data_IF_667871978952
#
_entry.id   IF_667871978952
#
_cell.length_a   1.000
_cell.length_b   1.000
_cell.length_c   1.000
_cell.angle_alpha   90.00
_cell.angle_beta   90.00
_cell.angle_gamma   90.00
#
_symmetry.space_group_name_H-M   'P 1'
#
loop_
_entity.id
_entity.type
_entity.pdbx_description
1 polymer ?
#
# COMPACT_ATOMS: atom_id res chain seq x y z
N UNK A 1 24.75 -33.71 -35.84
CA UNK A 1 24.33 -33.36 -34.88
C UNK A 1 24.30 -32.81 -34.29
N UNK A 2 24.04 -31.64 -34.17
CA UNK A 2 23.83 -30.36 -33.35
C UNK A 2 22.86 -30.33 -32.80
N UNK A 3 23.36 -29.67 -31.19
CA UNK A 3 22.86 -29.80 -29.82
C UNK A 3 22.69 -27.89 -29.84
N UNK A 4 21.10 -28.03 -29.83
CA UNK A 4 20.65 -26.68 -29.62
C UNK A 4 20.93 -26.31 -28.30
N UNK A 5 21.29 -25.45 -27.55
CA UNK A 5 21.08 -24.96 -26.34
C UNK A 5 19.97 -24.29 -26.32
N UNK A 6 18.80 -24.27 -25.34
CA UNK A 6 17.85 -23.17 -25.45
C UNK A 6 18.48 -22.38 -24.22
N UNK A 7 18.45 -21.05 -24.31
CA UNK A 7 18.49 -20.07 -23.30
C UNK A 7 17.68 -19.43 -22.12
N UNK A 8 18.49 -19.50 -20.85
CA UNK A 8 17.49 -19.72 -20.20
C UNK A 8 17.33 -18.27 -19.84
N UNK A 9 15.67 -17.82 -20.05
CA UNK A 9 15.24 -16.49 -19.66
C UNK A 9 14.95 -16.23 -18.33
N UNK A 10 16.39 -15.40 -18.69
CA UNK A 10 16.34 -14.92 -16.93
C UNK A 10 15.34 -13.17 -16.54
N UNK A 11 14.73 -13.55 -14.97
CA UNK A 11 14.08 -12.52 -15.23
C UNK A 11 14.01 -10.87 -15.15
N UNK A 12 15.28 -10.33 -16.12
CA UNK A 12 15.61 -9.42 -15.52
C UNK A 12 14.84 -8.05 -16.24
N UNK A 13 14.19 -8.19 -17.30
CA UNK A 13 13.42 -7.64 -18.38
C UNK A 13 12.55 -6.70 -18.35
N UNK A 14 11.32 -6.93 -17.24
CA UNK A 14 10.17 -6.16 -16.61
C UNK A 14 10.76 -5.02 -15.57
N UNK A 15 11.84 -5.60 -14.82
CA UNK A 15 12.13 -4.23 -13.71
C UNK A 15 13.11 -2.99 -14.48
N UNK A 16 13.12 -3.11 -16.08
CA UNK A 16 14.11 -1.81 -16.49
C UNK A 16 12.56 -1.26 -17.57
N UNK A 17 11.74 -1.72 -17.71
CA UNK A 17 10.45 -1.09 -18.36
C UNK A 17 9.51 -0.87 -17.30
N UNK A 18 9.31 -0.98 -15.98
CA UNK A 18 8.79 -0.41 -15.06
C UNK A 18 9.99 1.05 -14.43
N UNK A 19 11.07 0.97 -14.39
CA UNK A 19 11.47 2.28 -14.34
C UNK A 19 11.82 3.41 -15.69
N UNK A 20 11.33 2.96 -16.83
CA UNK A 20 11.05 3.76 -18.12
C UNK A 20 9.43 4.44 -18.21
N UNK A 21 8.22 3.68 -17.45
CA UNK A 21 7.15 3.74 -17.13
C UNK A 21 7.06 4.95 -16.13
N UNK A 22 7.83 4.99 -15.37
CA UNK A 22 8.12 5.61 -14.03
C UNK A 22 8.80 6.95 -14.38
N UNK A 23 9.72 6.89 -15.35
CA UNK A 23 10.86 8.04 -15.49
C UNK A 23 10.08 8.93 -16.42
N UNK A 24 8.80 8.90 -17.07
CA UNK A 24 8.21 10.08 -17.40
C UNK A 24 7.79 11.15 -16.78
N UNK A 25 8.25 12.33 -15.79
CA UNK A 25 7.55 13.42 -15.30
C UNK A 25 6.47 13.83 -16.19
N UNK A 26 6.20 14.10 -17.38
CA UNK A 26 5.64 15.08 -18.29
C UNK A 26 3.75 14.30 -18.24
N UNK A 27 3.71 12.95 -18.19
CA UNK A 27 2.40 12.42 -18.21
C UNK A 27 1.92 11.48 -16.96
N UNK A 28 2.46 12.25 -15.93
CA UNK A 28 2.04 11.98 -14.62
C UNK A 28 1.33 12.78 -14.21
N UNK A 29 1.13 14.29 -14.71
CA UNK A 29 0.80 15.55 -13.45
C UNK A 29 0.43 16.28 -14.67
N UNK A 30 -0.68 16.88 -14.85
CA UNK A 30 -0.96 17.97 -15.56
C UNK A 30 -3.30 17.78 -15.55
N UNK A 31 -3.84 17.12 -15.09
CA UNK A 31 -4.97 16.69 -14.96
C UNK A 31 -6.29 16.78 -13.33
N UNK A 32 -6.60 17.82 -13.12
CA UNK A 32 -7.00 17.70 -11.91
C UNK A 32 -7.91 16.27 -11.48
N UNK A 33 -7.23 15.60 -10.31
CA UNK A 33 -7.42 14.86 -9.76
C UNK A 33 -9.23 15.36 -8.79
N UNK A 34 -10.44 14.44 -9.62
CA UNK A 34 -11.88 14.18 -9.14
C UNK A 34 -11.16 13.79 -7.57
N UNK A 35 -11.45 14.52 -6.20
CA UNK A 35 -11.01 14.11 -4.91
C UNK A 35 -12.46 13.22 -4.68
N UNK A 36 -12.62 12.38 -4.26
CA UNK A 36 -13.92 12.54 -3.58
C UNK A 36 -14.27 13.03 -1.89
N UNK A 37 -15.03 13.72 -2.28
CA UNK A 37 -15.22 14.62 -1.03
C UNK A 37 -15.42 14.42 0.38
N UNK A 38 -15.83 12.40 0.58
CA UNK A 38 -15.19 12.46 1.96
C UNK A 38 -15.03 10.62 2.20
N UNK A 39 -14.45 10.17 3.36
CA UNK A 39 -14.66 8.36 3.30
C UNK A 39 -15.90 8.48 4.04
N UNK A 40 -16.71 7.02 3.57
CA UNK A 40 -18.10 6.97 4.10
C UNK A 40 -17.65 6.00 5.12
N UNK A 41 -16.66 4.73 4.82
CA UNK A 41 -16.45 3.89 5.54
C UNK A 41 -14.96 3.44 5.72
N UNK A 42 -14.42 3.24 7.27
CA UNK A 42 -13.29 2.47 7.11
C UNK A 42 -13.50 0.77 7.30
N UNK A 43 -12.64 0.19 6.71
CA UNK A 43 -12.92 -1.46 7.01
C UNK A 43 -12.09 -2.09 8.39
N UNK A 44 -12.39 -3.37 8.43
CA UNK A 44 -12.35 -3.48 9.88
C UNK A 44 -10.60 -3.96 9.60
N UNK A 45 -10.00 -3.88 10.37
CA UNK A 45 -8.90 -4.74 10.15
C UNK A 45 -8.67 -6.12 11.29
N UNK A 46 -8.40 -7.20 10.67
CA UNK A 46 -8.17 -8.39 11.66
C UNK A 46 -6.79 -8.58 12.02
N UNK A 47 -5.71 -7.86 11.51
CA UNK A 47 -4.64 -7.97 11.77
C UNK A 47 -4.43 -7.67 13.63
N UNK A 48 -3.49 -8.85 14.71
CA UNK A 48 -3.59 -8.04 15.98
C UNK A 48 -2.50 -7.08 15.51
N UNK A 49 -2.78 -6.16 16.37
CA UNK A 49 -1.57 -4.91 16.48
C UNK A 49 -0.91 -5.31 18.10
N UNK A 50 0.14 -4.61 18.00
CA UNK A 50 0.96 -4.91 19.57
C UNK A 50 1.68 -3.14 19.88
N UNK A 51 0.88 -3.25 21.46
CA UNK A 51 0.72 -1.29 21.77
C UNK A 51 2.27 -1.33 21.85
N UNK A 52 3.43 -2.19 22.38
CA UNK A 52 4.54 -2.07 22.24
C UNK A 52 5.65 -1.32 20.90
N UNK A 53 5.11 -2.27 19.89
CA UNK A 53 5.78 -1.22 18.83
C UNK A 53 5.21 0.09 18.67
N UNK A 54 4.17 0.74 19.10
CA UNK A 54 3.74 1.99 19.13
C UNK A 54 4.59 2.44 20.06
N UNK A 55 5.19 2.19 21.43
CA UNK A 55 5.75 2.66 22.36
C UNK A 55 6.84 2.82 21.39
N UNK A 56 7.58 2.17 20.82
CA UNK A 56 9.15 2.06 20.07
C UNK A 56 8.99 3.02 19.03
N UNK A 57 8.01 3.40 17.96
CA UNK A 57 7.33 4.31 17.51
C UNK A 57 7.50 5.53 17.75
N UNK A 58 6.70 6.10 19.03
CA UNK A 58 6.77 6.90 19.42
C UNK A 58 8.04 8.38 19.93
N UNK A 59 9.02 6.77 20.02
CA UNK A 59 10.66 6.54 20.56
C UNK A 59 11.27 6.87 19.50
N UNK A 60 10.77 7.12 17.95
CA UNK A 60 11.14 7.12 16.79
C UNK A 60 12.17 5.90 16.52
N UNK A 61 11.70 5.02 17.29
CA UNK A 61 12.35 2.91 17.12
C UNK A 61 11.60 2.97 15.95
N UNK A 62 12.15 2.30 14.86
CA UNK A 62 11.28 1.47 13.72
C UNK A 62 11.48 0.20 13.61
N UNK A 63 11.50 -0.85 13.83
CA UNK A 63 11.84 -2.23 13.92
C UNK A 63 10.65 -3.24 13.03
N UNK A 64 11.43 -3.05 11.82
CA UNK A 64 11.02 -4.01 10.37
C UNK A 64 12.08 -4.93 10.21
N UNK A 65 10.76 -5.78 9.19
CA UNK A 65 12.07 -7.05 8.94
C UNK A 65 13.15 -7.41 9.42
N UNK A 66 13.25 -7.71 10.35
CA UNK A 66 14.18 -8.16 11.75
C UNK A 66 15.39 -7.05 11.63
N UNK A 67 15.42 -5.60 11.25
CA UNK A 67 16.19 -4.45 11.60
C UNK A 67 15.46 -3.12 12.36
N UNK A 68 16.05 -2.80 12.92
CA UNK A 68 16.15 -1.63 13.80
C UNK A 68 16.32 0.00 13.19
N UNK A 69 15.79 0.83 13.30
CA UNK A 69 16.39 2.26 12.83
C UNK A 69 15.77 3.20 13.70
N UNK A 70 16.62 4.09 14.75
CA UNK A 70 16.60 5.25 15.35
C UNK A 70 16.68 6.05 13.90
N UNK A 71 15.67 7.09 14.54
CA UNK A 71 15.02 8.42 13.87
C UNK A 71 16.06 9.56 14.23
N UNK A 72 16.03 9.62 15.37
CA UNK A 72 16.88 10.31 16.14
C UNK A 72 15.97 11.73 15.82
N UNK A 73 14.66 12.08 16.20
CA UNK A 73 14.37 13.18 16.03
C UNK A 73 13.57 13.66 14.17
N UNK A 74 14.62 12.73 13.53
CA UNK A 74 14.10 13.17 12.22
C UNK A 74 12.79 12.09 11.46
N UNK A 75 12.33 12.28 10.27
CA UNK A 75 11.37 11.32 9.87
C UNK A 75 12.19 9.86 9.38
N UNK A 76 11.37 9.09 9.74
CA UNK A 76 11.76 8.02 9.30
C UNK A 76 12.04 7.59 7.56
N UNK A 77 11.68 8.10 6.94
CA UNK A 77 11.28 8.55 5.52
C UNK A 77 12.78 9.05 5.10
N UNK A 78 13.00 9.98 5.66
CA UNK A 78 14.68 10.30 5.46
C UNK A 78 15.75 9.81 5.47
N UNK A 79 15.61 8.70 6.28
CA UNK A 79 16.90 7.68 6.79
C UNK A 79 17.21 6.65 5.65
N UNK A 80 18.39 6.64 5.27
CA UNK A 80 18.59 5.75 4.21
C UNK A 80 18.43 4.34 4.85
N UNK A 81 17.44 3.36 4.40
CA UNK A 81 16.51 2.03 4.87
C UNK A 81 17.65 1.06 4.75
N UNK A 82 18.02 0.15 6.11
CA UNK A 82 19.00 -0.54 5.94
C UNK A 82 18.90 -1.91 5.38
N UNK A 83 17.72 -2.40 4.27
CA UNK A 83 17.49 -2.63 3.35
C UNK A 83 15.90 -2.87 3.14
N UNK A 84 15.69 -3.32 2.09
CA UNK A 84 14.60 -3.47 0.77
C UNK A 84 13.76 -3.66 1.73
N UNK A 85 13.49 -4.82 2.57
CA UNK A 85 12.14 -5.51 2.99
C UNK A 85 11.62 -4.42 4.65
N UNK A 86 13.01 -3.99 4.93
CA UNK A 86 12.60 -2.65 5.99
C UNK A 86 11.89 -1.62 5.31
N UNK A 87 12.65 -1.26 4.01
CA UNK A 87 11.51 0.24 3.54
C UNK A 87 10.32 -0.41 2.94
N UNK A 88 10.13 -1.24 2.40
CA UNK A 88 8.91 -1.71 1.77
C UNK A 88 7.65 -1.62 3.18
N UNK A 89 7.95 -2.41 4.09
CA UNK A 89 7.28 -2.54 5.49
C UNK A 89 7.04 -1.29 5.99
N UNK A 90 7.97 -0.30 6.02
CA UNK A 90 7.79 1.17 6.48
C UNK A 90 6.80 2.00 5.52
N UNK A 91 7.15 1.87 4.19
CA UNK A 91 6.57 2.63 3.27
C UNK A 91 5.01 1.74 2.73
N UNK A 92 4.56 0.57 3.43
CA UNK A 92 3.55 -0.06 3.58
C UNK A 92 1.92 0.22 4.87
N UNK A 93 2.86 0.59 5.54
CA UNK A 93 2.13 1.09 6.57
C UNK A 93 1.61 0.63 7.67
N UNK A 94 1.56 -1.04 7.57
CA UNK A 94 0.53 -1.48 7.89
C UNK A 94 1.25 -1.46 9.54
N UNK A 95 2.25 -1.41 9.93
CA UNK A 95 2.67 -0.59 11.28
C UNK A 95 1.58 0.06 11.70
N UNK A 96 -0.09 0.70 10.94
CA UNK A 96 -0.76 1.47 11.82
C UNK A 96 -1.51 0.74 12.84
N UNK A 97 -1.61 -0.41 12.69
CA UNK A 97 -2.45 -1.18 13.54
C UNK A 97 -2.00 -1.22 14.60
N UNK A 98 -0.74 -1.34 15.29
CA UNK A 98 0.28 -0.91 16.43
C UNK A 98 -0.28 -0.32 17.12
N UNK A 99 -0.23 1.53 16.53
CA UNK A 99 -0.80 2.17 17.05
C UNK A 99 -2.30 2.52 17.49
N UNK A 100 -3.22 1.77 16.48
CA UNK A 100 -4.32 1.75 16.52
C UNK A 100 -4.90 1.07 18.33
N UNK A 101 -4.02 0.03 18.23
CA UNK A 101 -4.16 -0.62 19.62
C UNK A 101 -3.88 -0.37 20.46
N UNK A 102 -2.78 0.87 20.52
CA UNK A 102 -2.17 1.49 21.40
C UNK A 102 -3.98 2.49 22.34
N UNK A 103 -4.51 2.80 21.41
CA UNK A 103 -5.65 3.99 21.58
C UNK A 103 -5.61 4.97 22.03
N UNK A 104 -3.97 5.87 21.99
CA UNK A 104 -3.83 6.63 22.71
C UNK A 104 -4.06 8.05 21.82
N UNK A 105 -4.44 8.91 22.67
CA UNK A 105 -4.51 10.76 21.43
C UNK A 105 -3.15 10.78 20.79
N UNK A 106 -2.16 10.11 21.85
CA UNK A 106 -0.12 10.01 21.11
C UNK A 106 -0.22 9.56 20.00
N UNK A 107 -1.54 8.39 19.51
CA UNK A 107 -1.43 7.48 18.49
C UNK A 107 -1.88 8.20 17.56
N UNK A 108 -3.32 9.28 17.45
CA UNK A 108 -3.25 9.78 16.16
C UNK A 108 -2.66 11.11 15.92
N UNK A 109 -2.26 11.62 16.44
CA UNK A 109 -0.61 13.17 16.24
C UNK A 109 0.56 11.90 15.52
N UNK A 110 1.20 11.35 16.18
CA UNK A 110 1.90 10.26 15.56
C UNK A 110 1.60 9.90 14.04
N UNK A 111 0.39 9.20 13.94
CA UNK A 111 -0.09 8.62 12.44
C UNK A 111 -0.30 9.90 11.66
N UNK A 112 -0.90 10.68 12.12
CA UNK A 112 -0.82 12.11 10.94
C UNK A 112 0.42 12.75 10.69
N UNK A 113 1.52 12.76 11.93
CA UNK A 113 3.07 13.05 11.62
C UNK A 113 3.14 12.40 10.74
N UNK A 114 3.32 10.98 10.53
CA UNK A 114 3.94 10.14 9.99
C UNK A 114 3.52 9.73 8.37
N UNK A 115 2.12 10.07 7.74
CA UNK A 115 1.28 10.53 7.16
C UNK A 115 1.70 11.58 6.77
N UNK A 116 1.94 12.51 7.22
CA UNK A 116 2.24 14.01 6.43
C UNK A 116 3.83 14.56 6.04
N UNK A 117 4.32 13.05 6.84
CA UNK A 117 6.01 13.40 6.55
C UNK A 117 5.98 12.38 5.17
N UNK A 118 5.45 11.30 4.85
CA UNK A 118 5.28 10.60 3.52
C UNK A 118 4.71 11.35 2.29
N UNK A 119 3.77 11.85 2.52
CA UNK A 119 2.96 13.17 1.56
C UNK A 119 3.89 13.87 1.35
N UNK A 120 4.76 14.71 2.19
CA UNK A 120 5.51 15.60 1.95
C UNK A 120 7.06 15.32 1.16
N UNK A 121 7.64 14.06 1.11
CA UNK A 121 8.67 13.55 0.69
C UNK A 121 8.64 12.24 -0.11
N UNK A 122 7.49 11.68 -0.12
CA UNK A 122 7.28 10.49 -0.85
C UNK A 122 5.89 10.43 -1.77
N UNK A 123 5.07 11.59 -1.80
CA UNK A 123 3.70 12.04 -2.14
C UNK A 123 4.27 12.18 -3.87
N UNK A 124 5.56 12.50 -4.53
CA UNK A 124 6.00 13.01 -5.65
C UNK A 124 6.15 11.40 -6.36
N UNK A 125 7.11 11.86 -7.39
CA UNK A 125 7.57 10.57 -8.56
C UNK A 125 8.83 10.07 -7.82
N UNK A 126 8.45 9.30 -6.50
CA UNK A 126 9.66 8.69 -6.12
C UNK A 126 9.69 6.87 -6.20
N UNK A 127 10.57 6.24 -7.20
CA UNK A 127 10.85 5.33 -7.62
C UNK A 127 10.07 4.06 -6.81
N UNK A 128 10.44 3.55 -5.37
CA UNK A 128 10.20 2.48 -4.45
C UNK A 128 9.00 2.87 -3.76
N UNK A 129 8.78 4.18 -3.29
CA UNK A 129 7.38 4.60 -2.73
C UNK A 129 6.23 4.02 -3.45
N UNK A 130 6.57 3.92 -4.99
CA UNK A 130 5.32 3.92 -5.71
C UNK A 130 5.14 2.91 -6.46
N UNK A 131 5.66 1.60 -5.99
CA UNK A 131 5.75 -0.10 -6.35
C UNK A 131 4.27 -0.16 -6.03
N UNK A 132 3.65 -0.79 -7.09
CA UNK A 132 2.30 -1.45 -6.73
C UNK A 132 1.91 -2.15 -5.70
N UNK A 133 2.76 -2.72 -5.38
CA UNK A 133 2.66 -3.65 -3.84
C UNK A 133 2.88 -2.71 -2.94
N UNK A 134 3.58 -2.24 -2.84
CA UNK A 134 3.72 -0.98 -1.77
C UNK A 134 2.48 -0.24 -1.36
N UNK A 135 2.09 0.41 -3.18
CA UNK A 135 1.25 1.59 -3.05
C UNK A 135 -0.43 0.72 -2.82
N UNK A 136 -0.26 -0.70 -2.95
CA UNK A 136 -1.81 -1.43 -2.58
C UNK A 136 -1.56 -1.21 -0.61
N UNK A 137 -0.71 -1.56 -0.54
CA UNK A 137 -0.76 -2.11 0.78
C UNK A 137 -0.61 -0.89 1.97
N UNK A 138 -0.14 0.32 1.50
CA UNK A 138 -0.31 1.59 1.84
C UNK A 138 -1.76 2.36 1.74
N UNK A 139 -2.60 1.97 0.29
CA UNK A 139 -4.03 2.38 0.50
C UNK A 139 -5.01 1.73 1.08
N UNK A 140 -4.90 0.38 1.15
CA UNK A 140 -5.34 -0.63 2.24
C UNK A 140 -5.13 0.38 3.75
N UNK A 141 -4.22 0.16 4.42
CA UNK A 141 -3.55 0.42 5.64
C UNK A 141 -4.01 2.11 6.11
N UNK A 142 -4.21 3.10 4.93
CA UNK A 142 -4.75 4.22 5.11
C UNK A 142 -6.05 4.27 5.27
N UNK A 143 -6.89 3.00 4.43
CA UNK A 143 -8.36 3.39 4.29
C UNK A 143 -8.45 2.75 5.52
N UNK A 144 -8.19 1.35 6.26
CA UNK A 144 -8.45 0.79 7.60
C UNK A 144 -8.58 1.80 8.36
N UNK A 145 -7.51 2.18 8.84
CA UNK A 145 -6.71 3.47 9.94
C UNK A 145 -7.28 4.60 9.58
N UNK A 146 -8.02 4.76 8.64
CA UNK A 146 -8.33 6.35 8.69
C UNK A 146 -9.30 6.86 10.13
N UNK A 147 -10.17 5.98 10.62
CA UNK A 147 -10.38 7.03 11.87
C UNK A 147 -9.35 7.04 12.36
N UNK A 148 -8.10 6.31 12.96
CA UNK A 148 -7.23 6.67 13.63
C UNK A 148 -6.42 8.13 13.07
N UNK A 149 -6.17 8.04 11.51
CA UNK A 149 -5.38 8.96 11.14
C UNK A 149 -6.13 10.53 11.00
N UNK A 150 -7.09 10.44 11.06
CA UNK A 150 -8.17 11.72 11.11
C UNK A 150 -9.23 11.71 12.08
N UNK A 151 -8.73 11.48 12.93
CA UNK A 151 -8.90 11.82 14.69
C UNK A 151 -8.55 13.30 14.66
N UNK A 152 -9.71 14.22 14.49
CA UNK A 152 -9.46 15.21 15.67
C UNK A 152 -8.25 16.34 14.52
N UNK A 153 -8.18 16.23 13.28
CA UNK A 153 -7.67 16.29 12.04
C UNK A 153 -8.02 17.66 11.37
N UNK A 154 -7.64 18.92 11.16
CA UNK A 154 -8.13 20.09 10.21
C UNK A 154 -8.03 19.79 8.77
N UNK A 155 -9.07 21.21 8.44
CA UNK A 155 -9.36 20.60 6.48
C UNK A 155 -8.20 20.75 5.72
N UNK A 156 -6.89 21.08 6.39
CA UNK A 156 -5.82 21.14 5.32
C UNK A 156 -5.56 19.56 5.22
N UNK A 157 -5.12 19.22 6.35
CA UNK A 157 -4.75 17.70 6.86
C UNK A 157 -6.12 17.04 5.87
N UNK A 158 -6.68 17.18 5.89
CA UNK A 158 -8.12 15.90 5.46
C UNK A 158 -7.82 16.22 3.85
N UNK A 159 -7.32 17.49 3.58
CA UNK A 159 -7.44 17.78 1.87
C UNK A 159 -6.75 17.25 1.39
N UNK A 160 -5.24 17.52 2.04
CA UNK A 160 -3.84 16.64 1.47
C UNK A 160 -3.71 15.18 1.55
N UNK A 161 -4.14 14.18 2.47
CA UNK A 161 -5.00 13.30 2.36
C UNK A 161 -5.55 12.51 2.11
N UNK A 162 -6.69 12.81 1.40
CA UNK A 162 -7.85 12.67 0.65
C UNK A 162 -6.84 13.03 -0.69
N UNK A 163 -6.46 13.84 -1.52
CA UNK A 163 -5.85 13.92 -2.04
C UNK A 163 -4.49 12.94 -2.77
N UNK A 164 -4.09 12.72 -1.79
CA UNK A 164 -2.85 11.59 -1.85
C UNK A 164 -3.14 10.15 -1.94
N UNK A 165 -3.94 10.20 -1.07
CA UNK A 165 -5.20 8.32 -1.09
C UNK A 165 -5.56 8.82 -3.14
N UNK A 166 -6.34 9.36 -3.14
CA UNK A 166 -7.20 9.19 -4.77
C UNK A 166 -5.86 9.21 -5.47
N UNK A 167 -4.58 9.86 -5.64
CA UNK A 167 -3.72 9.60 -6.46
C UNK A 167 -2.91 8.19 -6.53
N UNK A 168 -2.85 7.50 -5.18
CA UNK A 168 -2.27 6.07 -5.33
C UNK A 168 -3.61 5.21 -5.87
N UNK A 169 -4.79 5.88 -5.57
CA UNK A 169 -5.81 4.82 -6.17
C UNK A 169 -5.67 4.92 -7.65
N UNK A 170 -5.76 6.16 -8.24
CA UNK A 170 -5.87 6.18 -9.93
C UNK A 170 -4.53 5.63 -10.49
N UNK A 171 -3.19 5.32 -9.56
CA UNK A 171 -1.42 4.78 -10.10
C UNK A 171 -2.16 3.33 -10.04
N UNK A 172 -2.91 2.61 -9.30
CA UNK A 172 -3.07 1.71 -9.30
C UNK A 172 -4.02 0.98 -9.99
N UNK A 173 -5.36 1.80 -10.38
CA UNK A 173 -6.24 1.60 -11.36
C UNK A 173 -5.37 1.58 -12.99
N UNK A 174 -4.82 2.05 -13.06
CA UNK A 174 -3.94 2.80 -14.47
C UNK A 174 -3.04 1.72 -14.54
N UNK A 175 -2.11 1.40 -13.46
CA UNK A 175 -1.23 0.03 -13.64
C UNK A 175 -1.45 -1.42 -13.35
N UNK A 176 -2.52 -1.58 -13.16
CA UNK A 176 -3.74 -2.92 -12.97
C UNK A 176 -3.57 -4.04 -14.27
N UNK A 177 -3.98 -3.21 -15.68
CA UNK A 177 -3.22 -4.09 -16.34
C UNK A 177 -2.19 -4.53 -16.65
N UNK A 178 -1.09 -4.13 -16.36
CA UNK A 178 0.57 -4.65 -16.53
C UNK A 178 0.93 -4.94 -15.46
N UNK A 179 0.21 -4.56 -13.90
CA UNK A 179 1.05 -5.20 -12.67
C UNK A 179 1.50 -6.91 -12.91
N UNK A 180 2.45 -7.20 -12.02
CA UNK A 180 2.95 -8.87 -12.21
C UNK A 180 2.07 -9.61 -11.45
N UNK A 181 2.17 -10.57 -12.43
CA UNK A 181 0.88 -11.93 -12.10
C UNK A 181 0.89 -12.20 -10.72
N UNK A 182 -0.21 -12.97 -10.73
CA UNK A 182 -0.50 -13.84 -8.55
C UNK A 182 -0.17 -12.57 -7.73
N UNK A 183 0.06 -12.97 -6.97
CA UNK A 183 -0.37 -12.07 -5.25
C UNK A 183 -0.34 -10.22 -5.83
N UNK A 184 0.97 -9.95 -6.31
CA UNK A 184 1.12 -8.29 -6.55
C UNK A 184 -0.34 -7.76 -7.27
N UNK A 185 -0.99 -8.70 -8.31
CA UNK A 185 -1.97 -7.99 -9.22
C UNK A 185 -3.52 -8.41 -8.65
N UNK A 186 -3.60 -9.20 -7.65
CA UNK A 186 -4.22 -9.57 -6.67
C UNK A 186 -4.69 -8.46 -5.62
N UNK A 187 -3.67 -8.26 -5.03
CA UNK A 187 -3.35 -6.96 -3.74
C UNK A 187 -3.84 -5.77 -4.59
N UNK A 188 -3.24 -5.36 -6.07
CA UNK A 188 -3.89 -4.02 -6.56
C UNK A 188 -5.01 -4.45 -6.65
N UNK A 189 -6.28 -5.51 -6.97
CA UNK A 189 -7.58 -5.64 -6.82
C UNK A 189 -8.07 -5.39 -6.04
N UNK A 190 -7.20 -5.97 -4.26
CA UNK A 190 -8.41 -5.85 -3.21
C UNK A 190 -8.32 -4.29 -3.07
N UNK A 191 -7.24 -3.52 -2.98
CA UNK A 191 -7.00 -2.13 -2.88
C UNK A 191 -7.98 -1.19 -3.33
N UNK A 192 -7.68 -1.59 -4.82
CA UNK A 192 -9.04 -1.10 -5.65
C UNK A 192 -10.92 -1.34 -4.98
N UNK A 193 -11.11 -2.35 -4.68
CA UNK A 193 -11.99 -3.01 -4.25
C UNK A 193 -12.66 -1.64 -3.08
N UNK A 194 -11.68 -2.02 -2.02
CA UNK A 194 -11.08 -1.30 -0.66
C UNK A 194 -11.60 0.36 -0.90
N UNK A 195 -10.93 0.53 -1.92
CA UNK A 195 -11.27 2.48 -2.11
C UNK A 195 -12.58 2.59 -2.47
N UNK A 196 -13.16 1.94 -3.40
CA UNK A 196 -14.42 1.89 -4.23
C UNK A 196 -15.35 2.10 -3.01
N UNK A 197 -15.01 0.76 -2.05
CA UNK A 197 -16.47 0.45 -0.82
C UNK A 197 -16.10 2.02 -0.06
N UNK A 198 -14.97 2.82 0.21
CA UNK A 198 -14.71 3.76 1.30
C UNK A 198 -14.83 5.17 0.65
N UNK A 199 -14.59 5.48 -0.14
CA UNK A 199 -14.47 6.89 -0.83
C UNK A 199 -15.79 6.79 -1.52
N UNK A 200 -16.65 7.77 -1.76
CA UNK A 200 -17.70 8.68 -2.12
C UNK A 200 -17.60 8.72 -3.23
N UNK A 201 -18.83 8.18 -4.10
CA UNK A 201 -18.84 8.39 -5.27
C UNK A 201 -18.51 7.54 -6.23
N UNK A 202 -17.43 6.79 -5.52
CA UNK A 202 -16.49 5.60 -6.28
C UNK A 202 -17.73 4.24 -6.97
N UNK A 203 -18.79 4.36 -6.80
CA UNK A 203 -19.60 3.49 -7.15
C UNK A 203 -18.84 2.26 -8.32
N UNK A 204 -18.80 3.46 -9.86
CA UNK A 204 -18.05 2.77 -10.83
C UNK A 204 -16.61 1.70 -10.64
N UNK A 205 -15.92 2.58 -9.77
CA UNK A 205 -14.46 2.08 -9.22
C UNK A 205 -15.11 0.65 -8.49
N UNK A 206 -15.65 0.69 -8.00
CA UNK A 206 -16.37 -0.34 -6.88
C UNK A 206 -16.90 -1.77 -8.21
N UNK A 207 -17.76 -1.70 -8.61
CA UNK A 207 -17.90 -2.41 -9.84
C UNK A 207 -17.26 -3.09 -10.30
N UNK A 208 -16.19 -2.10 -10.87
CA UNK A 208 -14.83 -2.78 -11.99
C UNK A 208 -14.00 -3.65 -11.03
N UNK A 209 -13.62 -3.17 -10.12
CA UNK A 209 -12.49 -3.45 -9.18
C UNK A 209 -13.33 -4.88 -8.48
N UNK A 210 -14.23 -5.29 -7.93
CA UNK A 210 -14.90 -6.41 -7.40
C UNK A 210 -14.76 -7.47 -8.69
N UNK A 211 -15.07 -7.09 -10.11
CA UNK A 211 -15.37 -7.85 -10.86
C UNK A 211 -13.94 -8.77 -11.33
N UNK A 212 -12.93 -7.45 -11.49
CA UNK A 212 -11.06 -8.05 -11.33
C UNK A 212 -11.01 -8.99 -10.22
N UNK A 213 -11.38 -8.54 -8.88
CA UNK A 213 -10.97 -9.29 -7.75
C UNK A 213 -11.59 -10.75 -8.13
N UNK A 214 -13.07 -10.72 -8.26
CA UNK A 214 -13.23 -12.47 -8.27
C UNK A 214 -12.69 -13.11 -9.65
N UNK A 215 -12.17 -12.41 -10.63
CA UNK A 215 -11.12 -13.03 -11.45
C UNK A 215 -10.02 -13.34 -11.05
N UNK A 216 -8.92 -12.68 -10.54
CA UNK A 216 -8.06 -12.72 -9.63
C UNK A 216 -8.00 -13.79 -8.68
N UNK A 217 -9.00 -13.64 -8.09
CA UNK A 217 -9.03 -14.85 -6.92
C UNK A 217 -9.63 -16.63 -7.94
N UNK A 218 -10.25 -16.15 -8.64
CA UNK A 218 -10.49 -17.72 -9.42
C UNK A 218 -9.18 -18.52 -10.35
N UNK A 219 -8.34 -17.51 -10.73
CA UNK A 219 -7.34 -17.36 -11.23
C UNK A 219 -6.59 -18.27 -10.33
N UNK A 220 -5.99 -17.51 -9.17
CA UNK A 220 -5.20 -18.07 -8.34
C UNK A 220 -5.67 -18.75 -7.01
N UNK A 221 -6.71 -18.67 -6.68
CA UNK A 221 -6.77 -20.06 -5.36
C UNK A 221 -7.64 -21.00 -6.37
N UNK A 222 -6.65 -22.62 -5.94
CA UNK A 222 -6.89 -23.69 -6.41
C UNK A 222 -8.40 -24.45 -5.99
N UNK A 223 -9.03 -25.26 -6.55
CA UNK A 223 -9.76 -25.66 -5.94
C UNK A 223 -9.48 -26.48 -4.38
N UNK A 224 -9.18 -26.81 -4.00
CA UNK A 224 -8.01 -27.11 -2.75
C UNK A 224 -7.87 -25.94 -1.95
N UNK A 225 -8.43 -24.95 -2.09
CA UNK A 225 -8.10 -23.49 -1.72
C UNK A 225 -6.72 -22.83 -1.38
N UNK A 226 -6.07 -23.39 -1.41
CA UNK A 226 -4.55 -23.12 -1.57
C UNK A 226 -4.40 -21.69 -2.48
N UNK A 227 -3.37 -21.41 -2.28
CA UNK A 227 -3.09 -20.63 -3.42
C UNK A 227 -2.20 -20.62 -4.58
N UNK A 228 -2.12 -20.47 -5.45
CA UNK A 228 -1.22 -20.95 -7.00
C UNK A 228 0.63 -21.00 -6.57
N UNK A 229 1.21 -20.11 -5.89
CA UNK A 229 2.19 -20.22 -5.49
C UNK A 229 2.56 -20.87 -4.12
N UNK A 230 1.76 -21.81 -3.31
CA UNK A 230 2.27 -22.92 -2.78
C UNK A 230 2.76 -22.31 -1.34
N UNK A 231 2.80 -21.03 -1.48
CA UNK A 231 3.44 -20.24 -0.06
C UNK A 231 2.05 -19.92 0.58
N UNK A 232 2.17 -20.70 1.89
CA UNK A 232 0.84 -20.35 3.13
C UNK A 232 0.83 -19.27 3.57
N UNK A 233 1.78 -18.42 3.71
CA UNK A 233 1.92 -16.81 4.29
C UNK A 233 0.51 -16.26 2.77
N UNK A 234 0.80 -16.51 1.52
CA UNK A 234 0.30 -15.65 0.53
C UNK A 234 -1.60 -15.64 1.07
N UNK A 235 -1.69 -17.21 1.13
CA UNK A 235 -3.15 -16.96 1.70
C UNK A 235 -3.99 -16.70 3.11
N UNK A 236 -2.90 -16.81 4.12
CA UNK A 236 -3.35 -15.79 5.46
C UNK A 236 -3.18 -14.76 5.09
N UNK A 237 -2.46 -14.08 4.05
CA UNK A 237 -2.57 -12.35 3.95
C UNK A 237 -3.95 -12.44 2.95
N UNK A 238 -4.33 -12.86 2.20
CA UNK A 238 -4.95 -12.69 1.21
C UNK A 238 -6.76 -12.83 2.30
N UNK A 239 -6.61 -13.94 2.96
CA UNK A 239 -7.95 -14.09 4.00
C UNK A 239 -8.11 -13.18 4.62
N UNK A 240 -7.07 -12.83 5.51
CA UNK A 240 -7.19 -11.26 6.49
C UNK A 240 -7.35 -9.63 5.65
N UNK A 241 -7.20 -9.76 4.79
CA UNK A 241 -7.69 -8.84 3.52
C UNK A 241 -8.94 -8.76 2.85
N UNK A 242 -9.69 -9.97 2.91
CA UNK A 242 -11.01 -10.23 2.95
C UNK A 242 -12.20 -10.20 3.21
N UNK A 243 -11.52 -10.54 4.70
CA UNK A 243 -12.66 -11.01 5.72
C UNK A 243 -12.93 -9.86 6.43
#
# INVERSE_FOLDING_TARGET
MAERRRPALGGGGLRGWWARITANPAYRWRIGVPIPERLLIAPQDLRTGDPTIATEIYGGVFGFAGKTVSAEGRSPFEILPPSREWSEELLGFSWLRHLRSAGLTLSSQNARALVSDWIALHGGAHPVSWEPAITARRAIAWLTHSPLILQDSDHGFYRSYMRSLSRQVRFLNKIYPVAEDGYPRLLVTVALTFAGLCMAGEQRLFQQSAKRLIHELRRQILPDGGHISRNPRTIIEILIDLL
#
